data_IF_975858650773
#
_entry.id   IF_975858650773
#
_cell.length_a   1.000
_cell.length_b   1.000
_cell.length_c   1.000
_cell.angle_alpha   90.00
_cell.angle_beta   90.00
_cell.angle_gamma   90.00
#
_symmetry.space_group_name_H-M   'P 1'
#
loop_
_entity.id
_entity.type
_entity.pdbx_description
1 polymer ?
#
# COMPACT_ATOMS: atom_id res chain seq x y z
N UNK A 1 -8.28 -6.57 -60.18
CA UNK A 1 -7.50 -7.44 -59.97
C UNK A 1 -6.00 -6.68 -59.49
N UNK A 2 -5.54 -7.27 -58.21
CA UNK A 2 -3.97 -6.17 -57.49
C UNK A 2 -4.22 -7.03 -56.50
N UNK A 3 -3.53 -8.17 -56.74
CA UNK A 3 -2.71 -9.02 -55.60
C UNK A 3 -1.57 -8.18 -55.29
N UNK A 4 -1.65 -7.88 -53.44
CA UNK A 4 -0.82 -7.92 -52.85
C UNK A 4 -0.63 -8.58 -51.85
N UNK A 5 0.54 -9.70 -51.71
CA UNK A 5 0.54 -10.83 -51.09
C UNK A 5 2.16 -11.17 -51.64
N UNK A 6 3.09 -10.57 -50.93
CA UNK A 6 4.48 -10.88 -51.12
C UNK A 6 4.60 -11.46 -49.96
N UNK A 7 4.65 -12.71 -50.08
CA UNK A 7 5.06 -14.20 -48.35
C UNK A 7 6.66 -13.43 -48.19
N UNK A 8 7.15 -13.14 -47.14
CA UNK A 8 8.41 -12.88 -46.43
C UNK A 8 8.97 -14.29 -46.34
N UNK A 9 9.47 -14.96 -47.23
CA UNK A 9 10.40 -15.97 -47.08
C UNK A 9 11.99 -16.13 -46.20
N UNK A 10 12.03 -15.83 -45.54
CA UNK A 10 12.70 -16.12 -44.45
C UNK A 10 13.36 -17.40 -44.18
N UNK A 11 14.04 -17.46 -44.74
CA UNK A 11 15.21 -18.66 -44.47
C UNK A 11 15.34 -19.44 -43.23
N UNK A 12 15.44 -20.46 -42.71
CA UNK A 12 16.54 -20.27 -41.41
C UNK A 12 17.60 -20.14 -41.47
N UNK A 13 18.51 -20.51 -42.38
CA UNK A 13 19.74 -20.29 -42.00
C UNK A 13 20.13 -18.51 -42.13
N UNK A 14 18.98 -17.49 -43.38
CA UNK A 14 19.09 -16.12 -42.90
C UNK A 14 18.68 -15.55 -41.37
N UNK A 15 17.43 -16.54 -40.73
CA UNK A 15 17.54 -16.14 -39.41
C UNK A 15 18.58 -16.35 -38.21
N UNK A 16 19.29 -17.53 -38.78
CA UNK A 16 20.35 -17.62 -37.69
C UNK A 16 21.64 -16.81 -38.06
N UNK A 17 21.43 -16.60 -39.58
CA UNK A 17 22.86 -15.45 -39.73
C UNK A 17 22.21 -13.93 -39.25
N UNK A 18 20.92 -13.79 -38.71
CA UNK A 18 20.66 -12.63 -38.02
C UNK A 18 20.92 -12.39 -36.83
N UNK A 19 20.61 -13.84 -36.44
CA UNK A 19 20.53 -14.03 -34.75
C UNK A 19 22.20 -14.10 -34.52
N UNK A 20 22.85 -14.62 -35.14
CA UNK A 20 24.71 -14.50 -34.87
C UNK A 20 24.40 -13.12 -34.93
N UNK A 21 24.55 -11.96 -35.86
CA UNK A 21 24.90 -10.72 -35.90
C UNK A 21 24.43 -9.55 -34.73
N UNK A 22 23.23 -10.10 -34.64
CA UNK A 22 22.91 -9.23 -33.43
C UNK A 22 23.60 -9.86 -32.34
N UNK A 23 23.69 -11.23 -31.82
CA UNK A 23 24.39 -11.84 -30.55
C UNK A 23 26.12 -10.86 -30.67
N UNK A 24 26.73 -10.43 -31.65
CA UNK A 24 27.83 -10.10 -31.50
C UNK A 24 28.01 -9.02 -30.59
N UNK A 25 26.79 -7.74 -31.34
CA UNK A 25 26.74 -6.27 -31.10
C UNK A 25 26.12 -6.48 -29.84
N UNK A 26 25.74 -7.60 -28.80
CA UNK A 26 24.70 -7.50 -27.47
C UNK A 26 26.35 -7.70 -26.21
N UNK A 27 27.52 -8.49 -26.98
CA UNK A 27 28.53 -8.53 -26.13
C UNK A 27 29.31 -7.22 -26.33
N UNK A 28 29.38 -6.52 -27.22
CA UNK A 28 30.08 -4.76 -27.28
C UNK A 28 29.51 -4.05 -25.90
N UNK A 29 28.53 -4.40 -25.74
CA UNK A 29 27.62 -3.58 -25.08
C UNK A 29 28.43 -3.25 -24.07
N UNK A 30 28.89 -2.02 -23.12
CA UNK A 30 29.29 -2.14 -21.50
C UNK A 30 28.35 -2.16 -20.88
N UNK A 31 28.87 -3.26 -19.79
CA UNK A 31 27.90 -3.52 -18.61
C UNK A 31 27.84 -2.36 -18.33
N UNK A 32 25.85 -2.05 -18.23
CA UNK A 32 26.16 -0.31 -16.86
C UNK A 32 26.61 -1.27 -15.72
N UNK A 33 27.88 -0.11 -14.80
CA UNK A 33 27.89 -0.64 -13.37
C UNK A 33 26.66 -0.21 -13.12
N UNK A 34 26.20 -1.41 -12.11
CA UNK A 34 24.92 -1.24 -11.43
C UNK A 34 25.35 0.17 -10.08
N UNK A 35 24.25 1.17 -10.49
CA UNK A 35 24.10 1.63 -9.89
C UNK A 35 24.07 1.32 -7.91
N UNK A 36 25.42 1.88 -7.37
CA UNK A 36 25.05 1.81 -5.97
C UNK A 36 23.49 1.95 -5.26
N UNK A 37 23.11 1.08 -4.63
CA UNK A 37 21.75 1.15 -4.00
C UNK A 37 22.01 2.29 -2.70
N UNK A 38 21.60 3.82 -3.03
CA UNK A 38 22.07 4.60 -2.54
C UNK A 38 20.18 4.95 -2.04
N UNK A 39 20.65 6.01 -0.59
CA UNK A 39 18.96 6.49 -0.21
C UNK A 39 18.51 7.45 -1.69
N UNK A 40 17.47 6.56 -1.74
CA UNK A 40 16.54 7.32 -2.77
C UNK A 40 16.07 8.89 -2.32
N UNK A 41 16.50 9.73 -3.38
CA UNK A 41 16.51 10.99 -2.84
C UNK A 41 14.67 11.41 -2.18
N UNK A 42 14.74 12.43 -1.40
CA UNK A 42 13.17 12.47 -0.45
C UNK A 42 12.33 13.13 -1.70
N UNK A 43 11.53 12.61 -1.57
CA UNK A 43 10.53 12.65 -3.14
C UNK A 43 9.72 14.19 -2.15
N UNK A 44 9.42 15.18 -3.29
CA UNK A 44 8.80 16.31 -3.00
C UNK A 44 7.35 16.30 -2.35
N UNK A 45 7.04 17.26 -1.55
CA UNK A 45 5.94 16.80 -1.39
C UNK A 45 4.73 17.71 -2.44
N UNK A 46 3.51 17.36 -2.12
CA UNK A 46 2.32 17.55 -2.90
C UNK A 46 2.08 19.25 -2.48
N UNK A 47 1.88 20.32 -3.33
CA UNK A 47 1.72 21.69 -3.38
C UNK A 47 0.84 22.31 -1.87
N UNK A 48 -0.31 20.84 -1.90
CA UNK A 48 -1.21 21.10 -0.61
C UNK A 48 -1.54 20.29 0.32
N UNK A 49 0.04 19.39 0.29
CA UNK A 49 0.12 18.49 1.48
C UNK A 49 -0.63 18.56 2.46
N UNK A 50 -1.65 17.50 2.83
CA UNK A 50 -1.88 17.55 4.47
C UNK A 50 -1.39 16.43 5.18
N UNK A 51 -1.56 17.00 6.71
CA UNK A 51 -1.08 15.25 7.13
C UNK A 51 -1.73 15.01 8.19
N UNK A 52 -1.79 13.92 9.17
CA UNK A 52 -2.49 13.21 9.81
C UNK A 52 -1.76 12.89 11.01
N UNK A 53 -1.80 14.30 12.18
CA UNK A 53 -0.37 13.52 13.83
C UNK A 53 -1.34 13.08 14.37
N UNK A 54 -1.30 11.74 15.27
CA UNK A 54 -1.57 10.99 15.99
C UNK A 54 0.01 10.99 17.14
N UNK A 55 -0.89 11.37 17.96
CA UNK A 55 0.11 11.58 19.08
C UNK A 55 0.05 10.65 20.41
N UNK A 56 0.48 9.58 20.59
CA UNK A 56 0.03 7.87 21.12
C UNK A 56 0.50 8.55 22.78
N UNK A 57 1.20 9.27 23.39
CA UNK A 57 1.53 9.89 24.65
C UNK A 57 0.34 10.34 25.18
N UNK A 58 -0.50 11.31 24.55
CA UNK A 58 -2.15 11.74 24.69
C UNK A 58 -2.79 10.57 25.12
N UNK A 59 -2.84 9.49 23.77
CA UNK A 59 -3.87 8.71 23.19
C UNK A 59 -4.15 7.45 24.76
N UNK A 60 -5.62 7.75 24.90
CA UNK A 60 -5.79 6.61 26.16
C UNK A 60 -6.75 5.18 25.62
N UNK A 61 -6.62 5.02 24.34
CA UNK A 61 -7.02 4.07 24.06
C UNK A 61 -9.08 3.91 24.00
N UNK A 62 -9.66 4.77 24.07
CA UNK A 62 -11.01 4.71 24.01
C UNK A 62 -12.16 4.52 22.76
N UNK A 63 -11.26 4.40 21.77
CA UNK A 63 -11.79 3.96 20.57
C UNK A 63 -13.09 5.10 19.74
N UNK A 64 -12.76 5.76 19.90
CA UNK A 64 -13.82 7.06 19.78
C UNK A 64 -13.28 7.40 18.22
N UNK A 65 -12.07 7.06 17.94
CA UNK A 65 -11.69 7.29 16.14
C UNK A 65 -12.15 6.22 15.10
N UNK A 66 -12.19 5.19 16.34
CA UNK A 66 -12.60 4.20 15.37
C UNK A 66 -13.92 4.10 15.11
N UNK A 67 -15.11 4.54 16.10
CA UNK A 67 -16.14 4.97 15.76
C UNK A 67 -16.65 5.71 15.37
N UNK A 68 -16.28 7.37 14.74
CA UNK A 68 -16.36 8.02 14.17
C UNK A 68 -16.02 7.56 12.87
N UNK A 69 -14.78 6.76 12.56
CA UNK A 69 -14.75 6.94 11.06
C UNK A 69 -15.55 6.03 10.48
N UNK A 70 -16.08 4.70 11.23
CA UNK A 70 -16.81 3.91 10.66
C UNK A 70 -18.14 4.92 10.10
N UNK A 71 -18.67 5.81 11.01
CA UNK A 71 -19.62 7.01 11.31
C UNK A 71 -19.62 7.73 9.82
N UNK A 72 -18.23 8.22 10.09
CA UNK A 72 -18.17 9.24 8.73
C UNK A 72 -17.94 8.36 6.91
N UNK A 73 -18.00 6.93 7.49
CA UNK A 73 -18.08 6.20 5.77
C UNK A 73 -19.16 5.07 5.90
N UNK A 74 -20.19 5.36 6.61
CA UNK A 74 -20.97 4.27 6.54
C UNK A 74 -20.83 2.76 6.93
N UNK A 75 -19.69 2.66 7.92
CA UNK A 75 -19.11 1.36 7.99
C UNK A 75 -20.27 0.29 9.06
N UNK A 76 -20.31 -0.34 8.78
CA UNK A 76 -20.96 -1.55 9.78
C UNK A 76 -20.15 -2.19 11.38
N UNK A 77 -21.40 -1.70 12.04
CA UNK A 77 -20.02 -2.84 13.59
C UNK A 77 -19.28 -4.61 12.73
N UNK A 78 -17.97 -4.60 13.28
CA UNK A 78 -17.61 -5.86 12.81
C UNK A 78 -17.36 -6.22 14.46
N UNK A 79 -17.87 -7.54 14.65
CA UNK A 79 -17.67 -8.84 15.74
C UNK A 79 -17.17 -9.95 15.08
N UNK A 80 -16.15 -10.38 15.41
CA UNK A 80 -15.68 -11.60 15.13
C UNK A 80 -16.75 -12.63 15.52
N UNK A 81 -16.59 -13.72 15.05
CA UNK A 81 -17.59 -14.99 15.53
C UNK A 81 -17.15 -15.39 16.73
N UNK A 82 -15.98 -15.42 17.16
CA UNK A 82 -15.51 -16.25 18.09
C UNK A 82 -16.29 -15.44 19.19
N UNK A 83 -16.53 -14.20 19.52
CA UNK A 83 -17.10 -13.49 20.60
C UNK A 83 -18.74 -12.95 20.25
N UNK A 84 -19.28 -13.93 19.25
CA UNK A 84 -20.93 -14.11 18.79
C UNK A 84 -21.70 -14.15 19.89
N UNK A 85 -20.90 -15.38 20.72
CA UNK A 85 -21.94 -15.71 21.88
C UNK A 85 -21.73 -15.22 23.20
N UNK A 86 -21.15 -13.91 23.28
CA UNK A 86 -21.24 -12.91 24.64
C UNK A 86 -21.91 -11.74 23.88
N UNK A 87 -23.11 -12.25 22.93
CA UNK A 87 -24.10 -10.85 23.08
C UNK A 87 -23.68 -10.76 21.20
N UNK A 88 -24.17 -10.85 20.32
CA UNK A 88 -24.27 -10.81 18.97
C UNK A 88 -24.88 -9.50 18.85
N UNK A 89 -24.46 -8.84 18.19
CA UNK A 89 -24.10 -7.04 17.68
C UNK A 89 -24.11 -5.68 19.01
N UNK A 90 -23.77 -6.06 20.13
CA UNK A 90 -23.66 -5.75 21.27
C UNK A 90 -22.72 -4.63 21.12
N UNK A 91 -21.30 -4.95 20.34
CA UNK A 91 -20.71 -3.78 20.43
C UNK A 91 -19.39 -4.01 19.72
N UNK A 92 -19.13 -3.12 18.48
CA UNK A 92 -17.99 -3.56 18.18
C UNK A 92 -16.73 -3.22 18.58
N UNK A 93 -16.24 -4.43 17.91
CA UNK A 93 -15.27 -5.55 18.73
C UNK A 93 -13.84 -5.59 17.39
N UNK A 94 -14.19 -5.10 16.15
CA UNK A 94 -13.20 -4.87 14.97
C UNK A 94 -11.90 -5.43 16.12
N UNK A 95 -10.75 -6.38 15.94
CA UNK A 95 -9.63 -6.85 15.95
C UNK A 95 -8.21 -6.58 15.17
N UNK A 96 -8.62 -5.82 14.50
CA UNK A 96 -7.45 -5.47 13.16
C UNK A 96 -8.66 -4.68 12.02
N UNK A 97 -7.87 -4.08 11.04
CA UNK A 97 -8.17 -3.56 10.09
C UNK A 97 -8.77 -4.54 8.75
N UNK A 98 -10.07 -4.35 8.44
CA UNK A 98 -10.61 -4.63 7.19
C UNK A 98 -11.31 -4.00 6.34
N UNK A 99 -11.82 -4.72 5.37
CA UNK A 99 -12.72 -4.37 4.50
C UNK A 99 -13.63 -3.13 5.06
N UNK A 100 -14.27 -3.42 5.99
CA UNK A 100 -15.58 -2.91 6.91
C UNK A 100 -14.62 -2.16 8.30
N UNK A 101 -13.34 -1.81 8.95
CA UNK A 101 -13.14 -1.38 9.80
C UNK A 101 -11.50 -0.89 9.19
N UNK A 102 -11.36 0.57 9.04
CA UNK A 102 -10.90 1.07 8.10
C UNK A 102 -9.51 1.99 9.30
N UNK A 103 -9.83 1.92 10.55
CA UNK A 103 -9.14 2.10 11.64
C UNK A 103 -9.09 1.62 13.05
N UNK A 104 -8.32 1.12 13.60
CA UNK A 104 -8.12 -0.01 14.92
C UNK A 104 -7.27 1.06 15.95
N UNK A 105 -7.47 0.72 17.53
CA UNK A 105 -6.56 0.94 18.22
C UNK A 105 -5.88 -0.34 18.69
N UNK A 106 -4.75 -0.37 18.76
CA UNK A 106 -3.94 -1.68 19.05
C UNK A 106 -3.07 -1.19 20.01
N UNK A 107 -2.85 -2.32 21.05
CA UNK A 107 -1.93 -2.24 22.24
C UNK A 107 -0.36 -2.60 22.17
N UNK A 108 0.75 -1.73 22.07
CA UNK A 108 1.89 -2.54 22.25
C UNK A 108 2.18 -2.54 23.45
N UNK A 109 2.78 -4.07 23.82
CA UNK A 109 3.06 -3.95 25.28
C UNK A 109 4.53 -4.63 25.85
N UNK A 110 4.96 -4.48 26.37
CA UNK A 110 6.50 -4.97 27.10
C UNK A 110 6.24 -5.43 28.59
N UNK A 111 6.69 -6.43 28.94
CA UNK A 111 7.21 -6.77 30.38
C UNK A 111 5.96 -6.95 30.42
N UNK A 112 5.10 -6.58 32.03
CA UNK A 112 4.41 -6.67 33.00
C UNK A 112 3.00 -5.57 32.53
N UNK A 113 3.29 -4.63 31.40
CA UNK A 113 2.97 -3.00 31.37
C UNK A 113 2.37 -2.10 32.73
N UNK A 114 3.04 -2.43 33.49
CA UNK A 114 3.49 -1.31 34.51
C UNK A 114 3.03 -0.10 34.42
N UNK A 115 3.55 0.83 33.47
CA UNK A 115 3.33 2.07 32.80
C UNK A 115 3.33 2.47 31.09
N UNK A 116 2.48 3.52 31.26
CA UNK A 116 2.15 3.44 29.39
C UNK A 116 3.62 4.41 29.64
N UNK A 117 3.94 4.42 28.04
CA UNK A 117 4.62 5.00 27.13
C UNK A 117 6.13 4.83 27.47
N UNK A 118 5.99 3.53 28.34
CA UNK A 118 7.77 3.28 28.37
C UNK A 118 8.05 1.79 27.89
N UNK A 119 9.62 1.80 27.62
CA UNK A 119 9.93 0.58 26.39
C UNK A 119 9.99 -0.70 27.00
N UNK A 120 9.83 -0.50 28.76
CA UNK A 120 10.83 -1.74 29.49
C UNK A 120 9.42 -1.48 30.06
N UNK A 121 8.77 -2.86 30.62
CA UNK A 121 7.82 -2.95 30.99
C UNK A 121 6.33 -2.21 31.19
N UNK A 122 6.42 -2.01 29.84
CA UNK A 122 5.33 -0.83 29.59
C UNK A 122 4.59 -1.11 28.54
N UNK A 123 3.64 0.05 27.82
CA UNK A 123 2.25 -0.39 27.06
C UNK A 123 2.33 1.28 26.31
N UNK A 124 1.60 1.07 24.92
CA UNK A 124 1.69 2.42 24.30
C UNK A 124 0.07 1.63 23.42
N UNK A 125 -1.35 2.96 23.51
CA UNK A 125 -1.95 2.75 22.14
C UNK A 125 -1.00 3.16 21.19
N UNK A 126 -1.47 2.16 20.27
CA UNK A 126 -0.88 2.63 18.69
C UNK A 126 -2.67 2.94 17.79
N UNK A 127 -2.78 3.68 17.08
CA UNK A 127 -3.80 3.82 16.11
C UNK A 127 -3.15 3.19 14.93
N UNK A 128 -3.77 2.46 14.54
CA UNK A 128 -3.43 1.56 12.76
C UNK A 128 -4.64 2.11 11.74
N UNK A 129 -3.66 2.65 11.07
CA UNK A 129 -4.82 3.00 9.33
C UNK A 129 -3.51 3.41 8.48
N UNK A 130 -3.93 3.66 7.40
CA UNK A 130 -3.14 4.34 6.23
C UNK A 130 -2.72 5.12 6.26
N UNK A 131 -1.46 5.66 6.12
CA UNK A 131 -0.30 6.52 6.46
C UNK A 131 -0.48 7.55 5.62
N UNK A 132 -0.91 7.34 4.03
CA UNK A 132 -1.14 7.89 3.17
C UNK A 132 0.20 8.28 2.65
N UNK A 133 1.33 7.46 2.71
CA UNK A 133 2.83 7.83 1.92
C UNK A 133 3.25 8.62 0.92
N UNK A 134 4.56 8.93 0.99
CA UNK A 134 4.87 9.87 0.55
C UNK A 134 5.24 9.55 -0.99
N UNK A 135 5.91 8.32 -0.60
CA UNK A 135 6.39 6.85 -1.83
C UNK A 135 5.64 6.02 -1.42
N UNK A 136 4.13 5.73 -2.08
CA UNK A 136 3.14 5.00 -1.68
C UNK A 136 2.73 2.91 -2.67
N UNK A 137 4.32 2.31 -1.94
CA UNK A 137 4.17 1.25 -2.80
C UNK A 137 3.02 0.31 -2.73
N UNK A 138 1.90 0.39 -2.22
CA UNK A 138 0.46 0.05 -3.10
C UNK A 138 0.23 0.31 -4.16
N UNK A 139 0.47 1.71 -4.40
CA UNK A 139 0.12 2.25 -5.63
C UNK A 139 0.74 1.39 -6.63
N UNK A 140 2.26 1.76 -6.82
CA UNK A 140 3.36 1.11 -8.05
C UNK A 140 3.15 -0.44 -7.79
N UNK A 141 2.20 -1.40 -7.10
CA UNK A 141 1.80 -2.82 -7.43
C UNK A 141 0.60 -2.74 -7.45
N UNK A 142 -0.22 -2.16 -7.83
CA UNK A 142 -1.23 -2.18 -8.21
C UNK A 142 -1.62 -2.45 -9.56
N UNK A 143 -2.17 -3.59 -10.17
CA UNK A 143 -2.10 -4.35 -11.27
C UNK A 143 -3.70 -3.42 -11.98
N UNK A 144 -4.42 -2.90 -11.27
CA UNK A 144 -5.79 -2.08 -11.58
C UNK A 144 -6.17 -0.85 -11.47
N UNK A 145 -4.92 -0.37 -11.19
CA UNK A 145 -5.15 1.37 -11.19
C UNK A 145 -6.12 1.68 -9.78
N UNK A 146 -6.49 0.75 -8.73
CA UNK A 146 -7.70 1.04 -8.25
C UNK A 146 -7.22 2.12 -6.54
N UNK A 147 -5.45 2.55 -6.37
CA UNK A 147 -5.32 2.69 -5.93
C UNK A 147 -4.78 4.11 -6.24
N UNK A 148 -4.59 5.30 -6.18
CA UNK A 148 -4.76 6.54 -6.55
C UNK A 148 -4.19 7.19 -5.83
N UNK A 149 -2.80 8.83 -5.72
CA UNK A 149 -2.58 9.50 -5.12
C UNK A 149 -3.18 10.61 -5.71
N UNK A 150 -3.91 11.41 -5.23
CA UNK A 150 -4.05 13.06 -5.51
C UNK A 150 -2.98 14.00 -5.50
N UNK A 151 -2.62 13.94 -6.69
CA UNK A 151 -1.31 15.22 -7.17
C UNK A 151 -1.29 16.50 -6.44
N UNK A 152 -2.69 17.10 -5.76
CA UNK A 152 -2.57 18.35 -4.85
C UNK A 152 -2.19 17.88 -3.21
N UNK A 153 -3.05 17.20 -2.87
CA UNK A 153 -3.27 16.96 -1.55
C UNK A 153 -2.41 15.98 -0.89
N UNK A 154 -2.17 14.80 -1.48
CA UNK A 154 -0.90 13.59 -1.79
C UNK A 154 -1.98 12.30 -0.76
N UNK A 155 -3.06 12.17 -0.30
CA UNK A 155 -4.17 11.30 0.05
C UNK A 155 -3.97 10.24 -1.02
N UNK A 156 -3.30 9.32 -0.86
CA UNK A 156 -3.44 7.91 -1.27
C UNK A 156 -5.07 7.65 -0.55
N UNK A 157 -6.04 7.21 -1.82
CA UNK A 157 -7.36 6.53 -2.04
C UNK A 157 -7.59 5.24 -2.95
N UNK A 158 -8.41 4.67 -2.32
CA UNK A 158 -8.53 3.37 -3.06
C UNK A 158 -10.20 3.45 -3.73
N UNK A 159 -10.29 3.42 -5.11
CA UNK A 159 -11.35 3.17 -5.83
C UNK A 159 -11.30 2.23 -6.27
N UNK A 160 -12.74 1.19 -5.98
CA UNK A 160 -12.84 -0.11 -6.70
C UNK A 160 -13.62 -0.14 -7.87
N UNK A 161 -14.14 0.81 -8.59
CA UNK A 161 -14.74 1.24 -10.15
C UNK A 161 -13.69 2.11 -10.79
N UNK A 162 -12.31 2.11 -10.09
CA UNK A 162 -11.57 2.47 -11.62
C UNK A 162 -11.06 1.35 -12.20
N UNK A 163 -12.15 1.48 -13.40
CA UNK A 163 -11.66 0.92 -14.56
C UNK A 163 -10.47 1.07 -15.49
N UNK A 164 -9.70 0.62 -15.87
CA UNK A 164 -8.18 0.94 -16.51
C UNK A 164 -8.76 0.86 -17.90
#
# INVERSE_FOLDING_TARGET
MNAINSDINLSRRKFLQGAAAGAVTAVAAPVAEATPFGPREPRQLPPKAVGMLYDSTLCVGCKACVSACKQANGMPVEQPAHLAAWGEGAWDMAEDISGQTLNVIRVYQDGNMEQKDREQDGYAFVKRHCLHCVDPSCISVCPVSAMQKDPETGIVSHNPESQS
#
